data_IF_138308306258
#
_entry.id   IF_138308306258
#
_cell.length_a   1.000
_cell.length_b   1.000
_cell.length_c   1.000
_cell.angle_alpha   90.00
_cell.angle_beta   90.00
_cell.angle_gamma   90.00
#
_symmetry.space_group_name_H-M   'P 1'
#
loop_
_entity.id
_entity.type
_entity.pdbx_description
1 polymer ?
#
# COMPACT_ATOMS: atom_id res chain seq x y z
N UNK A 1 22.71 40.64 18.84
CA UNK A 1 21.41 40.49 18.51
C UNK A 1 21.47 39.41 17.96
N UNK A 2 22.28 38.79 17.80
CA UNK A 2 22.12 37.44 16.72
C UNK A 2 22.52 36.07 16.77
N UNK A 3 22.41 35.45 18.00
CA UNK A 3 22.58 34.60 18.53
C UNK A 3 21.33 33.69 18.56
N UNK A 4 20.42 33.92 18.79
CA UNK A 4 18.89 33.18 18.99
C UNK A 4 18.21 33.18 17.70
N UNK A 5 18.70 34.32 16.85
CA UNK A 5 17.60 33.94 15.00
C UNK A 5 18.53 32.72 14.73
N UNK A 6 19.87 32.33 15.22
CA UNK A 6 20.64 31.24 14.57
C UNK A 6 19.91 29.99 15.03
N UNK A 7 20.20 29.82 16.71
CA UNK A 7 19.16 28.92 17.28
C UNK A 7 17.84 28.74 16.90
N UNK A 8 16.86 29.32 16.41
CA UNK A 8 15.32 29.57 16.24
C UNK A 8 15.59 29.18 14.30
N UNK A 9 16.63 29.17 13.69
CA UNK A 9 17.09 28.98 12.20
C UNK A 9 16.82 27.65 12.22
N UNK A 10 18.49 27.10 13.02
CA UNK A 10 18.63 25.47 13.37
C UNK A 10 17.43 24.98 13.92
N UNK A 11 16.62 25.29 14.85
CA UNK A 11 15.10 24.20 15.23
C UNK A 11 14.40 24.59 13.99
N UNK A 12 13.95 25.14 13.25
CA UNK A 12 13.38 25.26 11.85
C UNK A 12 13.63 24.42 11.05
N UNK A 13 15.07 24.08 10.87
CA UNK A 13 15.56 23.13 9.72
C UNK A 13 15.69 21.89 10.52
N UNK A 14 15.06 21.35 11.26
CA UNK A 14 15.62 20.37 12.34
C UNK A 14 14.08 19.64 12.27
N UNK A 15 13.35 20.64 12.22
CA UNK A 15 11.86 20.53 12.32
C UNK A 15 11.06 20.09 11.02
N UNK A 16 11.88 20.80 10.04
CA UNK A 16 11.04 20.34 8.55
C UNK A 16 12.21 18.84 8.13
N UNK A 17 13.15 18.90 8.32
CA UNK A 17 13.63 17.45 8.04
C UNK A 17 13.33 16.37 8.93
N UNK A 18 12.68 16.22 9.80
CA UNK A 18 12.04 15.91 10.94
C UNK A 18 10.77 14.62 10.16
N UNK A 19 10.21 16.23 9.87
CA UNK A 19 8.68 15.99 9.02
C UNK A 19 8.86 14.96 8.16
N UNK A 20 10.20 15.79 7.14
CA UNK A 20 10.61 14.81 5.63
C UNK A 20 10.92 13.31 6.02
N UNK A 21 11.83 12.98 7.01
CA UNK A 21 12.36 11.50 7.22
C UNK A 21 10.54 10.73 8.00
N UNK A 22 9.68 11.21 8.78
CA UNK A 22 8.97 10.62 8.96
C UNK A 22 7.65 9.99 8.27
N UNK A 23 7.15 11.03 6.90
CA UNK A 23 6.57 11.02 5.91
C UNK A 23 7.44 10.10 5.03
N UNK A 24 8.73 9.87 4.66
CA UNK A 24 9.24 8.54 4.22
C UNK A 24 8.36 7.17 4.74
N UNK A 25 9.35 7.03 6.05
CA UNK A 25 8.78 6.46 6.48
C UNK A 25 7.50 5.75 6.98
N UNK A 26 6.73 6.89 6.72
CA UNK A 26 4.78 6.41 6.55
C UNK A 26 4.41 5.79 5.07
N UNK A 27 5.54 5.50 3.90
CA UNK A 27 5.84 5.22 2.89
C UNK A 27 6.34 4.11 2.94
N UNK A 28 6.98 3.19 3.96
CA UNK A 28 8.31 2.33 3.64
C UNK A 28 7.34 0.68 3.87
N UNK A 29 5.74 0.73 4.04
CA UNK A 29 5.12 -0.16 3.71
C UNK A 29 4.57 -0.56 2.70
N UNK A 30 5.43 -0.67 1.53
CA UNK A 30 5.34 -0.69 -0.08
C UNK A 30 6.42 -1.48 -0.17
N UNK A 31 6.39 -2.44 -0.28
CA UNK A 31 7.57 -4.13 -1.04
C UNK A 31 7.30 -3.75 -2.57
N UNK A 32 8.66 -3.46 -2.94
CA UNK A 32 8.97 -3.43 -4.35
C UNK A 32 8.87 -4.82 -5.23
N UNK A 33 8.50 -5.55 -5.79
CA UNK A 33 8.63 -6.85 -6.37
C UNK A 33 8.65 -6.50 -7.77
N UNK A 34 10.40 -7.23 -7.97
CA UNK A 34 10.37 -6.39 -9.93
C UNK A 34 9.40 -7.97 -10.36
N UNK A 35 9.17 -6.94 -11.98
CA UNK A 35 7.91 -7.62 -12.62
C UNK A 35 8.60 -7.45 -14.07
N UNK A 36 8.50 -8.32 -14.98
CA UNK A 36 8.62 -7.78 -16.48
C UNK A 36 7.36 -7.59 -17.13
N UNK A 37 7.83 -6.50 -18.23
CA UNK A 37 6.94 -5.69 -18.59
C UNK A 37 6.43 -5.75 -20.06
N UNK A 38 5.25 -5.83 -20.72
CA UNK A 38 5.00 -6.09 -22.12
C UNK A 38 3.75 -4.96 -22.41
N UNK A 39 3.58 -3.97 -23.33
CA UNK A 39 2.89 -3.08 -23.91
C UNK A 39 2.40 -2.13 -22.75
N UNK A 40 3.06 -1.73 -21.77
CA UNK A 40 2.77 -0.64 -20.64
C UNK A 40 1.79 -1.59 -19.62
N UNK A 41 2.45 -2.31 -19.43
CA UNK A 41 1.49 -3.14 -18.74
C UNK A 41 2.55 -4.51 -17.92
N UNK A 42 2.27 -5.21 -16.65
CA UNK A 42 3.33 -5.73 -15.50
C UNK A 42 2.13 -7.09 -15.74
N UNK A 43 3.45 -7.99 -16.10
CA UNK A 43 3.69 -9.58 -16.63
C UNK A 43 3.28 -10.01 -15.16
N UNK A 44 1.90 -10.24 -14.14
CA UNK A 44 1.64 -10.67 -13.13
C UNK A 44 2.05 -12.52 -12.77
N UNK A 45 1.48 -13.06 -13.97
CA UNK A 45 1.33 -14.62 -14.32
C UNK A 45 1.50 -14.79 -15.70
N UNK A 46 1.90 -15.80 -16.57
CA UNK A 46 1.93 -16.60 -17.66
C UNK A 46 1.26 -15.92 -18.72
N UNK A 47 -0.31 -16.12 -18.10
CA UNK A 47 -1.01 -15.70 -18.74
C UNK A 47 -1.96 -14.33 -18.81
N UNK A 48 -1.48 -13.68 -17.37
CA UNK A 48 -1.72 -12.55 -17.23
C UNK A 48 -1.15 -11.32 -16.83
N UNK A 49 -2.17 -10.18 -17.45
CA UNK A 49 -0.80 -8.62 -17.25
C UNK A 49 -2.03 -7.51 -16.72
N UNK A 50 -1.23 -7.14 -16.28
CA UNK A 50 -1.71 -6.22 -15.10
C UNK A 50 -1.42 -4.53 -15.93
N UNK A 51 -2.41 -3.95 -16.26
CA UNK A 51 -2.37 -2.54 -16.99
C UNK A 51 -1.38 -1.63 -16.14
N UNK A 52 -0.63 -0.52 -16.12
CA UNK A 52 0.05 0.44 -16.29
C UNK A 52 -0.83 1.06 -14.66
N UNK A 53 -0.58 1.20 -13.54
CA UNK A 53 -1.08 2.16 -12.55
C UNK A 53 -2.58 0.87 -11.97
N UNK A 54 -3.03 0.25 -12.35
CA UNK A 54 -3.99 -0.93 -12.16
C UNK A 54 -3.78 -1.99 -11.19
N UNK A 55 -3.90 -2.39 -9.83
CA UNK A 55 -4.04 -3.26 -8.72
C UNK A 55 -4.42 -4.49 -8.80
N UNK A 56 -4.04 -5.63 -8.40
CA UNK A 56 -4.81 -6.93 -8.23
C UNK A 56 -4.92 -6.34 -6.80
N UNK A 57 -5.90 -7.21 -6.11
CA UNK A 57 -6.20 -7.13 -4.45
C UNK A 57 -6.26 -8.89 -4.11
N UNK A 58 -6.03 -9.12 -3.33
CA UNK A 58 -5.45 -10.57 -2.82
C UNK A 58 -6.41 -10.71 -1.46
N UNK A 59 -6.81 -11.93 -1.36
CA UNK A 59 -7.75 -12.27 0.07
C UNK A 59 -6.76 -13.11 0.79
N UNK A 60 -7.41 -13.19 1.73
CA UNK A 60 -6.62 -14.13 3.13
C UNK A 60 -6.23 -15.25 2.24
N UNK A 61 -5.05 -15.87 2.98
CA UNK A 61 -4.41 -15.23 3.85
C UNK A 61 -3.11 -14.03 3.59
N UNK A 62 -2.83 -14.16 2.29
CA UNK A 62 -1.97 -13.12 1.17
C UNK A 62 -2.64 -11.88 1.47
N UNK A 63 -3.43 -11.10 2.43
CA UNK A 63 -4.54 -9.62 2.32
C UNK A 63 -3.45 -8.49 1.69
N UNK A 64 -3.25 -8.54 0.40
CA UNK A 64 -2.62 -7.43 0.11
C UNK A 64 -2.88 -6.92 -0.91
N UNK A 65 -2.62 -5.61 -1.55
CA UNK A 65 -2.60 -4.82 -2.78
C UNK A 65 -1.12 -4.74 -3.58
N UNK A 66 -1.32 -5.28 -4.66
CA UNK A 66 -0.38 -5.07 -6.25
C UNK A 66 -0.57 -3.90 -6.92
N UNK A 67 0.16 -2.72 -7.02
CA UNK A 67 0.02 -1.92 -7.89
C UNK A 67 1.25 -1.97 -8.93
N UNK A 68 0.74 -2.06 -10.53
CA UNK A 68 1.96 -2.46 -10.78
C UNK A 68 2.28 -0.72 -11.45
N UNK A 69 3.26 -1.18 -12.05
CA UNK A 69 4.17 0.26 -12.45
C UNK A 69 5.39 -0.38 -13.23
N UNK A 70 4.44 -0.17 -14.73
CA UNK A 70 5.45 -0.57 -15.72
C UNK A 70 6.46 -0.27 -16.27
N UNK A 71 5.87 1.51 -16.13
CA UNK A 71 7.85 2.26 -16.16
C UNK A 71 8.61 2.21 -15.30
N UNK A 72 8.83 1.30 -14.04
CA UNK A 72 9.78 0.94 -13.18
C UNK A 72 9.89 -0.39 -12.99
N UNK A 73 9.30 -1.33 -13.86
CA UNK A 73 8.98 -2.67 -14.56
C UNK A 73 9.21 -3.46 -12.98
N UNK A 74 8.22 -2.98 -11.97
CA UNK A 74 7.84 -3.57 -10.46
C UNK A 74 6.54 -3.44 -10.74
N UNK A 75 5.99 -4.36 -9.57
CA UNK A 75 4.57 -4.00 -8.47
C UNK A 75 5.27 -3.81 -7.32
N UNK A 76 4.31 -2.64 -6.73
CA UNK A 76 4.21 -1.47 -5.57
C UNK A 76 3.02 -2.99 -4.61
N UNK A 77 3.53 -3.66 -3.75
CA UNK A 77 2.72 -4.37 -2.91
C UNK A 77 2.71 -3.84 -1.38
N UNK A 78 1.27 -3.50 -1.29
CA UNK A 78 0.89 -3.05 -0.29
C UNK A 78 0.08 -3.40 1.22
N UNK A 79 0.33 -4.33 1.97
CA UNK A 79 0.06 -4.95 3.10
C UNK A 79 -1.16 -4.17 4.27
N UNK A 80 -1.46 -4.77 4.98
CA UNK A 80 -2.23 -4.80 6.25
C UNK A 80 -1.59 -3.57 7.17
N UNK A 81 -1.44 -1.99 6.76
CA UNK A 81 -0.79 -1.15 7.11
C UNK A 81 -1.77 0.29 7.70
N UNK A 82 -1.38 1.48 7.91
CA UNK A 82 -2.28 2.35 7.63
C UNK A 82 -2.69 2.67 6.55
N UNK A 83 -2.18 2.39 5.42
CA UNK A 83 -2.87 2.34 3.65
C UNK A 83 -4.28 1.75 3.65
N UNK A 84 -4.49 0.55 4.48
CA UNK A 84 -5.39 -0.05 4.32
C UNK A 84 -6.99 0.22 5.37
N UNK A 85 -6.14 0.98 5.76
CA UNK A 85 -7.42 1.31 7.52
C UNK A 85 -8.19 2.31 6.73
N UNK A 86 -7.60 3.19 5.82
CA UNK A 86 -8.83 4.44 5.06
C UNK A 86 -8.77 4.40 3.64
N UNK A 87 -8.41 3.06 3.35
CA UNK A 87 -8.27 3.09 1.85
C UNK A 87 -9.66 3.51 1.09
N UNK A 88 -10.27 3.77 -0.10
CA UNK A 88 -10.86 4.58 -1.14
C UNK A 88 -12.02 2.90 -0.98
N UNK A 89 -11.48 1.79 -1.23
CA UNK A 89 -12.09 0.41 -1.51
C UNK A 89 -12.94 0.17 -0.36
N UNK A 90 -13.03 0.69 0.74
CA UNK A 90 -13.96 0.24 2.04
C UNK A 90 -15.10 0.86 1.94
N UNK A 91 -15.54 1.80 1.16
CA UNK A 91 -16.03 2.32 0.75
C UNK A 91 -17.35 1.79 -0.54
N UNK A 92 -16.57 1.21 -0.85
CA UNK A 92 -17.32 0.06 -2.39
C UNK A 92 -18.37 -0.85 -1.52
N UNK A 93 -19.37 -1.05 -2.59
CA UNK A 93 -20.32 -2.09 -2.59
C UNK A 93 -19.96 -3.71 -2.61
N UNK A 94 -18.76 -3.97 -1.66
CA UNK A 94 -17.92 -5.50 -2.10
C UNK A 94 -19.41 -6.10 -1.73
N UNK A 95 -19.75 -7.12 -2.00
CA UNK A 95 -20.31 -8.00 -1.55
C UNK A 95 -20.07 -8.87 -0.40
N UNK A 96 -21.12 -9.47 0.32
CA UNK A 96 -20.89 -10.16 1.31
C UNK A 96 -19.50 -11.54 1.45
N UNK A 97 -18.79 -11.57 1.26
CA UNK A 97 -17.90 -12.46 0.55
C UNK A 97 -16.97 -12.16 0.05
N UNK A 98 -16.76 -10.92 -0.57
CA UNK A 98 -15.75 -10.93 -1.19
C UNK A 98 -14.46 -10.14 0.19
N UNK A 99 -14.12 -10.69 0.56
CA UNK A 99 -12.89 -10.18 1.82
C UNK A 99 -11.34 -10.39 0.68
N UNK A 100 -11.33 -9.22 -0.22
CA UNK A 100 -10.21 -8.32 -0.50
C UNK A 100 -9.64 -7.30 0.14
N UNK A 101 -7.89 -7.36 -0.05
CA UNK A 101 -7.86 -6.07 0.35
C UNK A 101 -8.23 -4.87 0.10
N UNK A 102 -8.71 -3.85 0.73
CA UNK A 102 -8.33 -3.57 2.18
C UNK A 102 -9.03 -4.35 3.39
N UNK A 103 -10.61 -4.57 3.05
CA UNK A 103 -11.79 -5.25 4.17
C UNK A 103 -10.71 -6.29 4.71
N UNK A 104 -10.19 -7.31 4.29
CA UNK A 104 -9.29 -8.43 4.98
C UNK A 104 -8.47 -8.17 5.71
N UNK A 105 -7.91 -6.69 6.17
CA UNK A 105 -7.05 -6.43 6.83
C UNK A 105 -8.04 -5.85 8.46
N UNK A 106 -8.92 -5.77 8.47
CA UNK A 106 -9.73 -5.90 9.54
C UNK A 106 -10.68 -6.77 9.90
N UNK A 107 -9.93 -8.14 10.20
CA UNK A 107 -11.14 -9.51 10.08
C UNK A 107 -11.79 -8.92 11.79
N UNK A 108 -11.51 -7.84 12.65
CA UNK A 108 -12.26 -7.78 13.64
C UNK A 108 -13.96 -7.09 13.31
N UNK A 109 -13.45 -6.27 12.84
CA UNK A 109 -14.62 -5.39 12.15
C UNK A 109 -15.36 -5.88 10.83
N UNK A 110 -14.57 -7.26 10.04
CA UNK A 110 -15.17 -7.98 8.80
C UNK A 110 -14.61 -9.22 9.33
N UNK A 111 -15.80 -9.86 10.47
CA UNK A 111 -15.62 -11.39 10.96
C UNK A 111 -16.02 -12.41 9.55
N UNK A 112 -16.64 -11.70 8.56
CA UNK A 112 -17.14 -12.80 7.32
C UNK A 112 -15.73 -13.06 6.94
N UNK A 113 -14.33 -12.07 6.97
CA UNK A 113 -13.61 -12.34 6.58
C UNK A 113 -12.52 -13.70 7.42
N UNK A 114 -12.83 -13.72 8.31
CA UNK A 114 -12.12 -14.83 9.48
C UNK A 114 -12.44 -15.91 8.88
N UNK A 115 -13.59 -16.43 8.19
CA UNK A 115 -14.10 -17.51 8.04
C UNK A 115 -13.48 -18.20 6.60
N UNK A 116 -13.00 -16.66 5.85
CA UNK A 116 -12.76 -17.66 4.36
C UNK A 116 -11.28 -17.79 4.43
N UNK A 117 -10.01 -17.61 5.36
CA UNK A 117 -8.65 -17.31 5.65
C UNK A 117 -8.75 -19.27 6.10
N UNK A 118 -10.21 -19.94 6.69
CA UNK A 118 -9.66 -21.09 7.73
C UNK A 118 -9.85 -22.54 6.66
N UNK A 119 -10.11 -22.04 5.24
CA UNK A 119 -10.99 -22.92 4.53
C UNK A 119 -9.60 -23.54 3.09
N UNK A 120 -8.56 -23.10 3.57
CA UNK A 120 -7.40 -23.56 2.77
C UNK A 120 -6.52 -24.67 2.72
#
# INVERSE_FOLDING_TARGET
MTRKLWQLGLLGVTFITVQYMLCITKCANVTKVPCSTINDSCIYNVNETVKNGYDVLWKPPNCTQWVCNASAGEFSVHGCGETAANHPYLALPMLDGDCYWPKCCNMTAHRECSNASAGA
#
